data_IF_319359013062
#
_entry.id   IF_319359013062
#
_cell.length_a   1.000
_cell.length_b   1.000
_cell.length_c   1.000
_cell.angle_alpha   90.00
_cell.angle_beta   90.00
_cell.angle_gamma   90.00
#
_symmetry.space_group_name_H-M   'P 1'
#
loop_
_entity.id
_entity.type
_entity.pdbx_description
1 polymer ?
#
# COMPACT_ATOMS: atom_id res chain seq x y z
N UNK A 1 -21.33 17.43 -22.83
CA UNK A 1 -19.83 17.29 -22.70
C UNK A 1 -19.73 17.00 -20.78
N UNK A 2 -19.19 15.82 -20.26
CA UNK A 2 -18.99 15.86 -18.75
C UNK A 2 -17.86 17.03 -18.26
N UNK A 3 -18.46 17.82 -17.14
CA UNK A 3 -17.19 18.78 -16.89
C UNK A 3 -15.73 18.01 -16.23
N UNK A 4 -14.77 18.37 -16.81
CA UNK A 4 -13.34 17.96 -16.83
C UNK A 4 -12.52 18.57 -15.33
N UNK A 5 -12.31 18.40 -14.43
CA UNK A 5 -11.40 18.33 -13.44
C UNK A 5 -9.80 18.21 -13.71
N UNK A 6 -8.73 18.94 -13.78
CA UNK A 6 -8.02 19.13 -13.89
C UNK A 6 -6.84 19.02 -12.86
N UNK A 7 -6.50 17.69 -12.15
CA UNK A 7 -5.88 17.94 -11.31
C UNK A 7 -4.19 18.24 -11.00
N UNK A 8 -3.80 18.45 -12.75
CA UNK A 8 -2.47 19.13 -12.83
C UNK A 8 -2.61 20.46 -13.12
N UNK A 9 -3.97 21.17 -12.91
CA UNK A 9 -3.60 22.66 -12.63
C UNK A 9 -3.44 23.26 -11.39
N UNK A 10 -3.89 22.26 -10.24
CA UNK A 10 -3.13 22.29 -8.98
C UNK A 10 -1.36 22.54 -8.29
N UNK A 11 -0.90 22.06 -9.78
CA UNK A 11 0.44 22.44 -9.51
C UNK A 11 1.05 21.31 -8.45
N UNK A 12 2.38 21.82 -8.14
CA UNK A 12 3.12 20.81 -7.18
C UNK A 12 2.55 20.74 -6.03
N UNK A 13 1.83 22.12 -5.41
CA UNK A 13 1.00 21.65 -4.52
C UNK A 13 0.06 20.71 -4.22
N UNK A 14 -0.29 20.11 -5.38
CA UNK A 14 -1.34 19.07 -5.07
C UNK A 14 -0.54 17.53 -4.67
N UNK A 15 0.78 17.39 -5.04
CA UNK A 15 1.39 16.00 -4.34
C UNK A 15 1.55 16.38 -2.96
N UNK A 16 2.05 17.57 -2.80
CA UNK A 16 2.58 17.72 -1.32
C UNK A 16 1.43 17.97 -0.59
N UNK A 17 0.07 18.63 -0.58
CA UNK A 17 -0.97 18.08 0.28
C UNK A 17 -2.15 18.40 -0.68
N UNK A 18 -2.95 17.17 -1.01
CA UNK A 18 -4.31 16.98 -2.02
C UNK A 18 -5.43 17.44 -0.95
N UNK A 19 -5.23 17.55 0.12
CA UNK A 19 -6.84 17.30 1.20
C UNK A 19 -7.94 18.29 0.61
N UNK A 20 -6.86 19.83 0.75
CA UNK A 20 -7.60 21.14 0.66
C UNK A 20 -8.59 21.20 -0.80
N UNK A 21 -7.63 20.05 -2.01
CA UNK A 21 -8.63 20.12 -3.30
C UNK A 21 -9.57 18.74 -3.01
N UNK A 22 -9.72 17.56 -2.49
CA UNK A 22 -10.53 16.80 -2.23
C UNK A 22 -11.72 17.51 -1.28
N UNK A 23 -11.09 17.96 -0.31
CA UNK A 23 -12.54 18.68 0.67
C UNK A 23 -13.42 19.65 -0.51
N UNK A 24 -12.71 20.62 -1.79
CA UNK A 24 -13.32 21.28 -2.39
C UNK A 24 -14.05 20.55 -3.46
N UNK A 25 -13.67 19.19 -4.02
CA UNK A 25 -14.20 18.42 -4.64
C UNK A 25 -15.74 17.83 -4.06
N UNK A 26 -15.77 17.64 -2.89
CA UNK A 26 -16.56 16.60 -1.73
C UNK A 26 -17.71 17.42 -1.14
N UNK A 27 -17.07 18.74 -1.56
CA UNK A 27 -18.26 20.50 -1.28
C UNK A 27 -19.17 20.84 -3.04
N UNK A 28 -18.65 20.04 -3.93
CA UNK A 28 -19.47 19.50 -5.37
C UNK A 28 -20.33 18.47 -5.08
N UNK A 29 -19.56 17.43 -4.74
CA UNK A 29 -20.42 16.15 -5.08
C UNK A 29 -19.36 15.16 -4.66
N UNK A 30 -19.83 13.95 -4.30
CA UNK A 30 -18.95 12.58 -3.71
C UNK A 30 -17.63 12.02 -5.16
N UNK A 31 -18.39 12.28 -6.94
CA UNK A 31 -17.58 11.51 -8.05
C UNK A 31 -17.12 12.43 -8.84
N UNK A 32 -16.41 12.82 -9.50
CA UNK A 32 -15.51 13.61 -10.78
C UNK A 32 -15.21 12.56 -11.51
N UNK A 33 -15.30 13.38 -12.56
CA UNK A 33 -14.40 13.42 -13.78
C UNK A 33 -13.28 14.35 -13.91
N UNK A 34 -12.20 13.55 -13.70
CA UNK A 34 -10.92 14.03 -14.07
C UNK A 34 -9.94 13.93 -14.38
N UNK A 35 -8.98 14.68 -14.71
CA UNK A 35 -7.92 14.49 -15.36
C UNK A 35 -6.65 14.09 -14.12
N UNK A 36 -5.77 13.39 -14.25
CA UNK A 36 -5.09 13.38 -13.40
C UNK A 36 -3.68 14.23 -13.12
N UNK A 37 -2.80 14.17 -12.77
CA UNK A 37 -1.50 15.14 -13.19
C UNK A 37 -0.78 14.18 -14.32
N UNK A 38 -0.40 14.81 -15.50
CA UNK A 38 0.85 14.39 -16.21
C UNK A 38 -0.15 13.10 -16.93
N UNK A 39 -1.76 13.08 -17.07
CA UNK A 39 -2.30 12.34 -17.63
C UNK A 39 -2.83 12.84 -19.31
N UNK A 40 -3.43 12.12 -20.06
CA UNK A 40 -3.36 12.78 -21.13
C UNK A 40 -5.14 12.21 -21.08
N UNK A 41 -5.32 11.21 -20.46
CA UNK A 41 -6.79 10.29 -20.66
C UNK A 41 -7.44 10.95 -18.50
N UNK A 42 -8.97 10.89 -19.07
CA UNK A 42 -9.36 10.85 -17.88
C UNK A 42 -10.42 10.09 -17.49
N UNK A 43 -10.97 10.29 -15.97
CA UNK A 43 -11.41 9.25 -15.35
C UNK A 43 -11.76 9.06 -14.02
N UNK A 44 -13.10 8.79 -13.95
CA UNK A 44 -14.01 9.32 -12.33
C UNK A 44 -13.11 9.07 -11.16
N UNK A 45 -12.95 9.92 -10.19
CA UNK A 45 -12.75 9.85 -9.25
C UNK A 45 -13.81 9.71 -7.99
N UNK A 46 -13.79 8.82 -6.93
CA UNK A 46 -14.59 9.12 -5.94
C UNK A 46 -13.78 9.31 -4.56
N UNK A 47 -14.42 10.57 -4.37
CA UNK A 47 -13.58 11.19 -3.05
C UNK A 47 -14.91 11.28 -1.49
N UNK A 48 -16.03 10.40 -2.04
CA UNK A 48 -17.00 10.56 -0.60
C UNK A 48 -16.74 9.15 0.29
N UNK A 49 -16.62 9.17 1.26
CA UNK A 49 -16.95 8.10 1.82
C UNK A 49 -17.67 6.76 1.52
N UNK A 50 -18.87 7.20 1.79
CA UNK A 50 -20.46 6.27 1.45
C UNK A 50 -20.35 5.62 0.20
N UNK A 51 -19.21 6.63 -1.21
CA UNK A 51 -19.65 6.49 -2.38
C UNK A 51 -18.21 5.35 -2.25
N UNK A 52 -17.27 5.51 -1.87
CA UNK A 52 -16.02 4.52 -1.92
C UNK A 52 -15.87 3.47 -1.61
N UNK A 53 -16.77 3.06 -0.12
CA UNK A 53 -17.38 2.36 0.64
C UNK A 53 -17.87 0.69 -0.53
N UNK A 54 -18.82 1.93 -1.17
CA UNK A 54 -20.16 1.12 -2.33
C UNK A 54 -19.13 0.50 -3.27
N UNK A 55 -18.87 1.95 -3.73
CA UNK A 55 -17.78 1.54 -5.12
C UNK A 55 -16.32 0.42 -5.03
N UNK A 56 -16.07 0.22 -3.93
CA UNK A 56 -15.11 -1.17 -3.08
C UNK A 56 -15.36 -1.97 -3.35
N UNK A 57 -16.91 -2.36 -2.78
CA UNK A 57 -17.75 -3.32 -2.83
C UNK A 57 -18.47 -3.83 -3.70
N UNK A 58 -18.59 -2.79 -5.26
CA UNK A 58 -19.57 -3.31 -6.46
C UNK A 58 -18.44 -4.02 -7.22
N UNK A 59 -19.33 -5.56 -7.46
CA UNK A 59 -18.96 -6.22 -8.51
C UNK A 59 -18.97 -6.33 -10.05
N UNK A 60 -19.65 -4.96 -9.93
CA UNK A 60 -19.58 -4.70 -11.60
C UNK A 60 -18.64 -3.57 -11.82
N UNK A 61 -17.60 -3.19 -11.18
CA UNK A 61 -16.30 -2.23 -11.20
C UNK A 61 -15.31 -3.69 -10.98
N UNK A 62 -15.25 -4.04 -12.07
CA UNK A 62 -14.30 -5.11 -12.19
C UNK A 62 -12.96 -4.43 -12.45
N UNK A 63 -11.67 -5.38 -11.67
CA UNK A 63 -10.44 -5.53 -11.80
C UNK A 63 -10.03 -5.75 -12.73
N UNK A 64 -10.19 -7.17 -13.62
CA UNK A 64 -9.92 -7.53 -14.59
C UNK A 64 -10.11 -7.06 -16.14
N UNK A 65 -9.06 -6.03 -16.60
CA UNK A 65 -9.29 -5.53 -17.81
C UNK A 65 -10.31 -5.86 -18.87
N UNK A 66 -9.74 -7.27 -18.98
CA UNK A 66 -10.47 -8.45 -19.89
C UNK A 66 -11.85 -7.98 -20.09
N UNK A 67 -12.37 -7.65 -19.12
CA UNK A 67 -13.77 -8.03 -18.97
C UNK A 67 -14.42 -6.85 -19.69
N UNK A 68 -14.03 -5.91 -20.11
CA UNK A 68 -14.02 -4.83 -21.05
C UNK A 68 -13.09 -4.60 -22.64
N UNK A 69 -12.61 -5.79 -22.37
CA UNK A 69 -11.89 -5.55 -23.83
C UNK A 69 -10.16 -5.17 -23.89
N UNK A 70 -9.78 -4.83 -22.49
CA UNK A 70 -8.32 -4.08 -22.80
C UNK A 70 -7.80 -5.36 -22.15
N UNK A 71 -6.22 -5.69 -22.72
CA UNK A 71 -5.46 -6.23 -21.86
C UNK A 71 -4.53 -5.34 -21.13
N UNK A 72 -4.21 -6.24 -20.12
CA UNK A 72 -3.25 -5.56 -19.05
C UNK A 72 -1.72 -6.09 -19.14
N UNK A 73 -0.87 -5.02 -20.23
CA UNK A 73 0.66 -5.20 -19.71
C UNK A 73 1.18 -5.68 -18.92
N UNK A 74 0.84 -5.31 -17.62
CA UNK A 74 1.11 -5.96 -15.73
C UNK A 74 0.58 -7.64 -16.22
N UNK A 75 -0.27 -8.03 -16.28
CA UNK A 75 -0.64 -9.12 -16.34
C UNK A 75 0.21 -10.34 -17.21
N UNK A 76 -0.02 -9.61 -18.31
CA UNK A 76 0.81 -10.37 -19.38
C UNK A 76 2.07 -10.80 -18.77
N UNK A 77 3.31 -9.74 -18.51
CA UNK A 77 4.37 -9.37 -17.91
C UNK A 77 4.70 -10.30 -16.93
N UNK A 78 3.45 -10.03 -15.93
CA UNK A 78 4.15 -10.05 -14.21
C UNK A 78 3.01 -11.65 -13.98
N UNK A 79 2.14 -11.98 -15.08
CA UNK A 79 0.85 -12.91 -14.56
C UNK A 79 0.30 -12.43 -14.13
N UNK A 80 -1.03 -13.35 -13.33
CA UNK A 80 -2.21 -13.02 -12.99
C UNK A 80 -2.40 -12.98 -11.57
N UNK A 81 -2.73 -12.51 -10.58
CA UNK A 81 -2.69 -12.16 -9.93
C UNK A 81 -4.06 -11.56 -8.76
N UNK A 82 -3.86 -11.89 -7.58
CA UNK A 82 -5.52 -11.34 -6.98
C UNK A 82 -5.70 -9.93 -6.90
N UNK A 83 -4.85 -9.15 -7.26
CA UNK A 83 -5.41 -7.57 -7.29
C UNK A 83 -5.88 -7.33 -8.38
N UNK A 84 -5.47 -7.97 -9.61
CA UNK A 84 -6.32 -7.84 -10.68
C UNK A 84 -7.42 -8.69 -11.35
N UNK A 85 -7.52 -9.69 -10.54
CA UNK A 85 -8.83 -10.22 -10.58
C UNK A 85 -9.95 -10.74 -10.17
N UNK A 86 -11.16 -11.17 -10.81
CA UNK A 86 -12.45 -11.09 -10.21
C UNK A 86 -12.75 -12.14 -9.78
N UNK A 87 -13.76 -12.77 -9.19
CA UNK A 87 -14.63 -13.59 -9.32
C UNK A 87 -15.13 -14.43 -10.65
N UNK A 88 -15.04 -15.62 -10.71
CA UNK A 88 -14.47 -16.39 -9.48
C UNK A 88 -13.27 -16.83 -9.19
N UNK A 89 -11.93 -16.61 -10.45
CA UNK A 89 -10.84 -16.30 -10.01
C UNK A 89 -9.73 -15.78 -8.81
N UNK A 90 -10.18 -14.59 -8.79
CA UNK A 90 -10.21 -13.84 -7.43
C UNK A 90 -10.32 -14.39 -5.76
N UNK A 91 -11.78 -15.06 -6.15
CA UNK A 91 -12.16 -16.28 -5.09
C UNK A 91 -11.48 -16.99 -4.33
N UNK A 92 -10.62 -18.07 -5.51
CA UNK A 92 -9.63 -19.15 -6.07
C UNK A 92 -8.61 -18.86 -5.35
N UNK A 93 -7.82 -17.80 -5.79
CA UNK A 93 -6.59 -17.28 -5.45
C UNK A 93 -6.21 -16.62 -4.22
N UNK A 94 -7.43 -16.20 -3.51
CA UNK A 94 -7.65 -15.76 -2.51
C UNK A 94 -7.87 -17.22 -1.53
N UNK A 95 -8.56 -17.92 -1.54
CA UNK A 95 -8.44 -18.53 -0.96
C UNK A 95 -7.04 -19.84 -0.68
N UNK A 96 -6.28 -20.00 -2.16
CA UNK A 96 -5.35 -20.49 -1.47
C UNK A 96 -4.42 -19.94 -0.64
N UNK A 97 -4.05 -18.39 -1.29
CA UNK A 97 -3.27 -17.69 -0.13
C UNK A 97 -3.09 -17.27 1.43
N UNK A 98 -4.84 -17.23 1.45
CA UNK A 98 -5.22 -16.96 2.60
C UNK A 98 -4.93 -18.29 4.08
N UNK A 99 -4.69 -19.08 3.28
CA UNK A 99 -4.29 -20.39 4.13
C UNK A 99 -2.63 -20.27 4.77
N UNK A 100 -2.32 -19.57 3.80
CA UNK A 100 -0.81 -19.13 4.29
C UNK A 100 -0.45 -17.65 4.83
N UNK A 101 -1.68 -16.96 5.09
CA UNK A 101 -1.67 -15.54 5.54
C UNK A 101 -2.75 -15.32 6.61
N UNK A 102 -2.50 -16.19 7.29
CA UNK A 102 -3.59 -16.33 8.98
C UNK A 102 -2.86 -15.54 9.97
N UNK A 103 -4.32 -15.26 10.30
CA UNK A 103 -3.33 -14.02 11.93
C UNK A 103 -2.20 -14.39 12.71
N UNK A 104 -3.20 -15.83 13.24
CA UNK A 104 -2.02 -16.69 14.07
C UNK A 104 -0.15 -16.75 13.34
N UNK A 105 -0.16 -16.78 11.88
CA UNK A 105 0.99 -16.52 11.29
C UNK A 105 1.79 -15.33 11.37
N UNK A 106 1.03 -14.68 11.48
CA UNK A 106 1.56 -12.94 11.32
C UNK A 106 2.03 -12.98 12.99
N UNK A 107 1.11 -13.66 13.69
CA UNK A 107 1.33 -12.90 15.28
C UNK A 107 2.57 -14.04 15.41
N UNK A 108 3.26 -15.29 15.02
CA UNK A 108 4.44 -15.80 14.73
C UNK A 108 5.55 -14.96 14.12
N UNK A 109 5.32 -14.02 13.40
CA UNK A 109 6.17 -13.89 12.87
C UNK A 109 6.68 -12.45 13.66
N UNK A 110 6.09 -11.76 15.25
CA UNK A 110 6.77 -10.79 15.75
C UNK A 110 8.03 -10.85 16.39
N UNK A 111 8.31 -11.75 17.45
CA UNK A 111 9.57 -11.85 17.35
C UNK A 111 11.06 -11.16 16.55
N UNK A 112 10.53 -12.18 15.23
CA UNK A 112 10.98 -11.79 13.95
C UNK A 112 11.50 -10.30 13.90
N UNK A 113 10.37 -9.77 13.26
CA UNK A 113 10.38 -8.30 13.39
C UNK A 113 10.48 -7.82 14.30
N UNK A 114 10.40 -8.07 15.57
CA UNK A 114 11.01 -7.08 16.81
C UNK A 114 12.87 -6.94 16.51
N UNK A 115 13.43 -8.21 16.17
CA UNK A 115 14.95 -8.19 16.39
C UNK A 115 15.23 -7.51 15.02
N UNK A 116 14.43 -7.69 13.78
CA UNK A 116 14.78 -6.73 12.92
C UNK A 116 14.90 -5.63 13.03
N UNK A 117 13.94 -4.76 13.76
CA UNK A 117 13.47 -3.61 14.33
C UNK A 117 14.95 -2.90 14.93
N UNK A 118 14.65 -3.93 16.29
CA UNK A 118 16.48 -3.69 17.31
C UNK A 118 17.32 -3.69 16.65
N UNK A 119 17.97 -4.78 15.66
CA UNK A 119 18.90 -4.88 14.40
C UNK A 119 19.66 -3.36 13.73
N UNK A 120 18.65 -3.13 13.26
CA UNK A 120 18.34 -1.64 12.76
C UNK A 120 18.54 -0.25 13.10
N UNK A 121 17.85 -0.62 14.26
CA UNK A 121 17.84 0.54 15.44
C UNK A 121 19.59 0.65 15.89
N UNK A 122 20.25 -0.31 16.19
CA UNK A 122 21.50 -0.80 16.78
C UNK A 122 22.30 0.04 15.92
N UNK A 123 21.79 -0.70 14.85
CA UNK A 123 22.96 0.57 13.39
C UNK A 123 22.86 1.56 13.06
N UNK A 124 21.89 2.38 13.57
CA UNK A 124 21.28 3.64 13.52
C UNK A 124 21.36 4.76 14.24
N UNK A 125 21.24 4.35 15.93
CA UNK A 125 21.26 5.16 16.71
C UNK A 125 22.56 5.55 17.57
N UNK A 126 24.30 5.02 17.10
CA UNK A 126 24.79 5.09 17.60
C UNK A 126 25.64 6.61 16.67
N UNK A 127 24.60 6.49 16.02
CA UNK A 127 24.69 8.68 15.24
C UNK A 127 24.00 9.26 16.02
N UNK A 128 23.74 10.34 15.59
CA UNK A 128 23.03 11.63 16.53
C UNK A 128 21.95 12.21 16.15
N UNK A 129 21.85 11.14 14.09
CA UNK A 129 20.90 11.76 13.40
C UNK A 129 21.06 10.68 12.26
N UNK A 130 19.80 11.07 11.60
CA UNK A 130 20.01 9.89 10.16
C UNK A 130 18.69 10.31 9.55
N UNK A 131 18.55 9.59 7.90
CA UNK A 131 17.82 9.79 7.07
C UNK A 131 17.03 8.13 7.92
N UNK A 132 15.63 8.63 8.28
CA UNK A 132 14.51 7.64 8.43
C UNK A 132 14.44 6.50 7.60
N UNK A 133 13.75 6.71 6.19
CA UNK A 133 13.30 5.74 5.31
C UNK A 133 14.56 5.05 4.80
N UNK A 134 15.61 5.65 4.46
CA UNK A 134 16.88 4.85 4.37
C UNK A 134 17.54 3.89 5.07
N UNK A 135 17.62 4.09 6.71
CA UNK A 135 18.07 3.87 7.95
C UNK A 135 17.30 2.92 8.36
N UNK A 136 16.21 2.89 8.29
CA UNK A 136 15.06 1.89 9.36
C UNK A 136 13.31 1.62 8.68
N UNK A 137 12.34 3.40 7.99
CA UNK A 137 11.54 2.48 7.25
C UNK A 137 11.99 1.43 6.42
N UNK A 138 12.06 1.69 5.77
CA UNK A 138 12.62 1.15 4.00
C UNK A 138 13.32 -0.57 4.08
N UNK A 139 14.13 -1.06 5.20
CA UNK A 139 14.88 -1.92 5.50
C UNK A 139 13.87 -2.97 5.93
N UNK A 140 13.11 -2.73 6.92
CA UNK A 140 12.50 -2.98 7.93
C UNK A 140 11.34 -4.25 7.42
N UNK A 141 10.49 -3.51 6.42
CA UNK A 141 9.53 -4.28 6.08
C UNK A 141 10.03 -5.20 4.74
N UNK A 142 10.91 -4.56 3.96
CA UNK A 142 11.56 -5.43 2.66
C UNK A 142 12.10 -6.71 3.13
N UNK A 143 12.73 -6.42 4.52
CA UNK A 143 13.87 -7.67 5.22
C UNK A 143 12.27 -8.48 5.58
N UNK A 144 11.37 -8.09 5.78
CA UNK A 144 10.35 -9.34 6.11
C UNK A 144 9.85 -9.81 5.31
N UNK A 145 9.65 -9.02 4.13
CA UNK A 145 8.70 -9.85 3.37
C UNK A 145 9.67 -10.68 2.32
N UNK A 146 10.95 -10.63 2.34
CA UNK A 146 11.54 -11.21 1.73
C UNK A 146 12.06 -12.74 2.38
N UNK A 147 11.94 -12.47 3.63
CA UNK A 147 12.32 -13.79 4.69
C UNK A 147 11.04 -14.70 4.83
N UNK A 148 10.11 -13.75 4.78
CA UNK A 148 8.31 -14.34 4.67
C UNK A 148 8.13 -15.34 3.08
N UNK A 149 8.76 -14.47 2.24
CA UNK A 149 9.16 -15.29 1.23
C UNK A 149 10.14 -16.25 0.53
N UNK A 150 10.98 -16.19 1.10
CA UNK A 150 12.34 -17.33 1.11
C UNK A 150 13.01 -16.15 -0.14
N UNK A 151 13.14 -15.45 -0.37
CA UNK A 151 14.22 -14.36 -1.12
C UNK A 151 15.44 -14.28 -0.65
N UNK A 152 16.47 -14.68 -1.34
CA UNK A 152 18.18 -14.68 -0.48
C UNK A 152 18.24 -13.39 -0.14
N UNK A 153 19.28 -13.32 0.90
CA UNK A 153 19.59 -11.90 1.73
C UNK A 153 20.42 -11.22 0.38
N UNK A 154 21.31 -11.88 -0.27
CA UNK A 154 22.42 -11.61 -1.50
C UNK A 154 21.17 -10.45 -2.94
N UNK A 155 19.87 -10.92 -2.75
CA UNK A 155 19.59 -10.25 -3.73
C UNK A 155 18.45 -9.01 -3.42
N UNK A 156 18.98 -8.98 -2.37
CA UNK A 156 17.54 -7.74 -1.70
C UNK A 156 18.09 -6.33 -2.17
N UNK A 157 19.28 -6.21 -2.52
CA UNK A 157 19.52 -4.52 -2.63
C UNK A 157 19.46 -4.20 -4.38
N UNK A 158 19.29 -5.79 -4.81
CA UNK A 158 18.58 -4.98 -7.05
C UNK A 158 17.46 -5.37 -7.00
N UNK A 159 16.72 -6.40 -5.89
CA UNK A 159 15.12 -6.77 -5.49
C UNK A 159 15.08 -4.88 -5.22
N UNK A 160 15.41 -4.47 -4.04
CA UNK A 160 15.12 -2.65 -4.00
C UNK A 160 14.92 -1.88 -5.34
N UNK A 161 15.95 -2.05 -5.70
CA UNK A 161 15.96 -1.25 -6.90
C UNK A 161 15.12 -1.12 -8.11
N UNK A 162 14.73 -2.45 -8.40
CA UNK A 162 13.57 -2.79 -9.04
C UNK A 162 12.49 -2.36 -8.25
N UNK A 163 12.47 -2.67 -7.14
CA UNK A 163 10.56 -2.54 -6.38
C UNK A 163 10.32 -1.44 -6.50
N UNK A 164 11.05 -0.13 -6.05
CA UNK A 164 11.28 1.03 -5.85
C UNK A 164 11.09 1.69 -7.39
N UNK A 165 11.24 1.76 -8.52
CA UNK A 165 11.44 1.64 -10.21
C UNK A 165 9.67 1.45 -10.48
N UNK A 166 9.51 0.15 -10.22
CA UNK A 166 8.35 -0.50 -10.22
C UNK A 166 7.04 0.16 -9.68
N UNK A 167 6.99 1.19 -8.61
CA UNK A 167 5.99 1.69 -7.59
C UNK A 167 6.10 3.33 -8.03
N UNK A 168 7.72 3.60 -8.34
CA UNK A 168 8.01 5.11 -8.03
C UNK A 168 9.10 5.48 -9.34
N UNK A 169 8.81 5.20 -10.93
CA UNK A 169 9.58 5.48 -11.79
C UNK A 169 10.65 6.89 -11.64
N UNK A 170 12.08 6.48 -11.64
CA UNK A 170 12.75 7.70 -11.93
C UNK A 170 12.83 7.92 -13.31
N UNK A 171 12.62 7.37 -14.61
CA UNK A 171 12.24 7.90 -15.74
C UNK A 171 11.13 7.47 -16.79
N UNK A 172 10.68 7.74 -17.80
CA UNK A 172 9.81 7.42 -18.37
C UNK A 172 10.68 6.10 -19.16
N UNK A 173 9.79 4.84 -18.92
CA UNK A 173 10.39 3.28 -19.12
C UNK A 173 10.78 2.53 -17.88
N UNK A 174 11.39 3.25 -17.46
CA UNK A 174 11.80 2.73 -16.65
C UNK A 174 11.33 1.94 -15.24
N UNK A 175 9.90 1.71 -15.45
CA UNK A 175 8.73 0.80 -14.74
C UNK A 175 8.56 -0.46 -15.05
N UNK A 176 8.69 -0.29 -16.99
CA UNK A 176 8.51 -1.30 -17.79
C UNK A 176 9.58 -2.67 -17.56
N UNK A 177 10.53 -1.39 -17.75
CA UNK A 177 12.14 -2.53 -17.27
C UNK A 177 11.95 -3.15 -15.92
N UNK A 178 12.06 -2.28 -14.81
CA UNK A 178 11.74 -2.82 -13.50
C UNK A 178 10.65 -3.78 -13.65
N UNK A 179 9.23 -4.03 -13.70
CA UNK A 179 8.57 -4.76 -14.10
C UNK A 179 9.38 -6.32 -14.66
N UNK A 180 9.94 -5.87 -16.06
CA UNK A 180 10.87 -7.19 -17.16
C UNK A 180 11.85 -7.90 -16.08
N UNK A 181 12.51 -6.97 -15.03
CA UNK A 181 13.52 -7.38 -13.66
C UNK A 181 12.69 -8.64 -13.15
N UNK A 182 12.21 -8.18 -12.58
CA UNK A 182 11.27 -8.62 -11.25
C UNK A 182 10.40 -10.33 -11.87
N UNK A 183 9.68 -9.66 -13.18
CA UNK A 183 9.62 -11.22 -12.96
C UNK A 183 10.07 -12.36 -13.98
N UNK A 184 11.54 -12.08 -14.36
CA UNK A 184 12.80 -12.83 -14.79
C UNK A 184 13.10 -13.02 -13.64
N UNK A 185 13.08 -12.52 -12.14
CA UNK A 185 13.83 -12.78 -11.36
C UNK A 185 12.93 -13.94 -10.33
N UNK A 186 11.83 -13.32 -10.39
CA UNK A 186 10.53 -14.70 -9.75
C UNK A 186 10.79 -15.93 -10.47
N UNK A 187 10.69 -16.05 -12.18
CA UNK A 187 10.51 -17.01 -12.26
C UNK A 187 11.93 -17.70 -12.40
N UNK A 188 13.14 -17.89 -11.70
CA UNK A 188 14.68 -18.27 -11.79
C UNK A 188 13.95 -18.24 -10.26
N UNK A 189 13.57 -17.89 -9.05
CA UNK A 189 13.67 -18.36 -7.82
C UNK A 189 12.75 -18.52 -7.45
N UNK A 190 11.24 -19.38 -8.41
CA UNK A 190 10.46 -20.48 -8.38
C UNK A 190 10.79 -21.65 -8.75
N UNK A 191 12.08 -21.71 -9.96
CA UNK A 191 12.49 -22.60 -10.20
C UNK A 191 13.57 -23.23 -9.87
N UNK A 192 14.26 -22.31 -8.56
CA UNK A 192 15.73 -23.04 -7.64
C UNK A 192 14.57 -23.39 -6.68
N UNK A 193 13.67 -22.67 -5.95
CA UNK A 193 12.73 -23.29 -4.79
C UNK A 193 12.42 -24.79 -5.15
N UNK A 194 12.06 -25.25 -6.80
CA UNK A 194 11.65 -26.29 -7.16
C UNK A 194 12.65 -27.24 -6.91
N UNK A 195 13.96 -27.15 -7.50
CA UNK A 195 14.98 -27.86 -7.68
C UNK A 195 15.55 -28.01 -6.38
N UNK A 196 15.17 -27.16 -5.51
CA UNK A 196 16.30 -27.30 -3.62
C UNK A 196 15.02 -28.32 -3.05
N UNK A 197 13.90 -28.37 -3.25
CA UNK A 197 12.69 -28.53 -2.75
C UNK A 197 12.23 -27.49 -1.65
N UNK A 198 11.35 -28.17 -0.96
CA UNK A 198 10.39 -27.05 0.11
C UNK A 198 11.38 -26.70 1.26
N UNK A 199 11.12 -25.34 1.43
CA UNK A 199 11.64 -25.10 2.71
C UNK A 199 10.46 -23.89 3.11
N UNK A 200 10.46 -23.88 4.41
CA UNK A 200 9.27 -23.13 5.50
C UNK A 200 8.48 -22.15 5.07
N UNK A 201 9.17 -21.50 4.19
CA UNK A 201 9.05 -19.77 3.75
C UNK A 201 7.54 -20.25 2.64
N UNK A 202 6.74 -18.73 2.45
CA UNK A 202 5.37 -19.02 2.22
C UNK A 202 5.31 -19.06 0.55
N UNK A 203 6.58 -18.52 -0.15
CA UNK A 203 6.51 -18.87 -1.55
C UNK A 203 6.71 -20.68 -1.81
N UNK A 204 7.23 -21.75 -1.00
CA UNK A 204 7.95 -22.96 -1.25
C UNK A 204 6.63 -23.58 -0.33
N UNK A 205 5.39 -23.18 0.14
CA UNK A 205 3.92 -23.31 0.68
C UNK A 205 3.06 -23.24 -0.50
N UNK A 206 3.34 -21.99 -1.02
CA UNK A 206 2.21 -21.83 -2.63
C UNK A 206 2.76 -22.64 -3.87
N UNK A 207 4.00 -22.98 -3.87
CA UNK A 207 4.63 -24.28 -4.65
C UNK A 207 4.04 -25.38 -4.68
N UNK A 208 3.91 -25.87 -3.35
CA UNK A 208 3.60 -27.03 -3.05
C UNK A 208 1.87 -27.20 -2.88
N UNK A 209 1.16 -26.04 -2.85
CA UNK A 209 -0.02 -26.10 -3.04
C UNK A 209 -0.44 -26.50 -4.04
N UNK A 210 0.47 -26.01 -5.20
CA UNK A 210 0.65 -26.69 -6.80
C UNK A 210 0.48 -28.05 -6.71
N UNK A 211 1.05 -28.82 -5.69
CA UNK A 211 1.18 -30.05 -6.08
C UNK A 211 0.17 -31.51 -5.51
N UNK A 212 -0.51 -30.70 -4.49
CA UNK A 212 -1.25 -31.86 -4.38
C UNK A 212 -3.12 -31.28 -3.57
N UNK A 213 -3.45 -31.23 -4.05
CA UNK A 213 -4.70 -30.36 -4.34
C UNK A 213 -5.78 -30.48 -5.00
N UNK A 214 -4.81 -30.76 -6.61
CA UNK A 214 -5.85 -30.65 -7.76
C UNK A 214 -6.35 -28.99 -8.44
N UNK A 215 -6.35 -28.34 -7.18
CA UNK A 215 -6.95 -26.96 -7.41
C UNK A 215 -4.93 -26.05 -7.66
N UNK A 216 -4.78 -25.89 -8.51
CA UNK A 216 -3.12 -25.39 -8.11
C UNK A 216 -3.36 -23.83 -8.73
N UNK A 217 -2.45 -23.25 -8.55
CA UNK A 217 -1.57 -22.08 -9.48
C UNK A 217 -0.94 -22.28 -10.60
N UNK A 218 -1.55 -22.16 -11.40
CA UNK A 218 -0.49 -21.97 -12.91
C UNK A 218 0.67 -21.30 -12.77
N UNK A 219 2.21 -21.81 -13.13
CA UNK A 219 3.20 -21.04 -13.41
C UNK A 219 3.04 -19.45 -13.47
N UNK A 220 2.08 -19.12 -14.13
CA UNK A 220 2.10 -17.28 -14.63
C UNK A 220 1.13 -16.94 -12.65
N UNK A 221 -0.24 -17.80 -12.33
CA UNK A 221 -0.62 -17.07 -11.28
C UNK A 221 0.60 -17.20 -10.24
N UNK A 222 1.13 -18.05 -10.02
CA UNK A 222 2.40 -18.28 -9.06
C UNK A 222 3.49 -17.18 -9.08
N UNK A 223 3.95 -16.69 -10.20
CA UNK A 223 4.72 -15.58 -10.87
C UNK A 223 4.02 -14.57 -10.32
N UNK A 224 2.97 -14.16 -10.70
CA UNK A 224 1.88 -12.90 -10.39
C UNK A 224 1.87 -12.82 -8.88
N UNK A 225 1.32 -14.12 -8.19
CA UNK A 225 1.75 -14.09 -7.02
C UNK A 225 2.54 -13.82 -5.61
N UNK A 226 3.64 -14.04 -6.36
CA UNK A 226 5.00 -14.06 -5.87
C UNK A 226 5.40 -12.35 -6.04
N UNK A 227 4.93 -12.11 -7.07
CA UNK A 227 5.46 -10.36 -7.55
C UNK A 227 4.13 -9.57 -6.42
N UNK A 228 3.13 -9.38 -6.82
CA UNK A 228 2.38 -9.01 -5.37
C UNK A 228 2.29 -9.26 -4.44
N UNK A 229 2.71 -10.58 -3.85
CA UNK A 229 2.85 -10.43 -2.57
C UNK A 229 4.26 -9.21 -2.20
N UNK A 230 5.48 -9.41 -2.94
CA UNK A 230 6.42 -8.31 -2.56
C UNK A 230 6.58 -6.70 -2.89
N UNK A 231 5.70 -6.30 -3.83
CA UNK A 231 5.61 -5.28 -4.01
C UNK A 231 4.50 -4.77 -3.19
N UNK A 232 3.53 -5.17 -2.98
CA UNK A 232 2.13 -4.70 -2.04
C UNK A 232 2.61 -4.61 -0.82
N UNK A 233 3.79 -5.36 -0.36
CA UNK A 233 4.05 -5.94 1.33
C UNK A 233 4.66 -5.32 1.64
N UNK A 234 5.68 -4.04 1.33
CA UNK A 234 6.67 -4.00 1.66
C UNK A 234 6.75 -1.92 1.57
N UNK A 235 6.41 -1.62 0.28
CA UNK A 235 6.28 -0.24 -0.08
C UNK A 235 5.46 0.57 0.78
N UNK A 236 4.19 0.38 1.25
CA UNK A 236 2.73 0.61 1.58
C UNK A 236 3.51 0.22 3.48
N UNK A 237 4.09 -0.23 3.94
CA UNK A 237 4.43 -0.59 5.15
C UNK A 237 5.43 1.03 5.29
N UNK A 238 6.61 1.09 4.54
CA UNK A 238 7.61 2.23 4.73
C UNK A 238 6.80 3.24 4.85
N UNK A 239 6.05 3.63 3.82
CA UNK A 239 4.84 5.20 3.84
C UNK A 239 4.04 5.14 5.37
N UNK A 240 3.63 3.86 5.46
CA UNK A 240 3.29 3.73 6.63
C UNK A 240 4.10 4.07 8.16
N UNK A 241 5.10 3.50 8.25
CA UNK A 241 5.82 3.77 9.16
C UNK A 241 6.30 5.58 9.13
N UNK A 242 6.94 6.04 8.23
CA UNK A 242 7.61 7.33 7.66
C UNK A 242 6.67 8.25 8.01
N UNK A 243 5.24 8.03 7.49
CA UNK A 243 3.93 8.92 7.64
C UNK A 243 3.92 9.06 8.73
N UNK A 244 3.49 7.96 9.60
CA UNK A 244 2.97 7.98 10.92
C UNK A 244 4.22 8.33 11.75
N UNK A 245 5.43 8.22 11.61
CA UNK A 245 6.30 9.10 12.35
C UNK A 245 6.43 10.55 12.11
N UNK A 246 6.04 10.79 10.70
CA UNK A 246 6.08 12.61 10.42
C UNK A 246 4.75 12.97 11.18
N UNK A 247 3.37 12.47 11.21
CA UNK A 247 2.86 12.79 12.06
C UNK A 247 2.69 13.09 12.84
N UNK A 248 3.38 12.27 13.90
CA UNK A 248 3.78 12.22 15.45
C UNK A 248 4.62 13.45 15.62
N UNK A 249 5.97 13.87 14.59
CA UNK A 249 6.80 14.54 14.94
C UNK A 249 6.47 16.00 14.64
N UNK A 250 5.37 16.08 13.78
CA UNK A 250 4.80 17.62 13.69
C UNK A 250 3.10 17.58 14.54
N UNK A 251 2.82 17.27 15.72
CA UNK A 251 1.57 17.24 16.91
C UNK A 251 2.56 16.82 18.01
N UNK A 252 2.85 17.50 18.57
CA UNK A 252 4.04 16.96 19.87
C UNK A 252 3.11 16.89 21.02
N UNK A 253 1.73 17.27 20.79
CA UNK A 253 1.18 16.99 22.05
C UNK A 253 0.55 15.38 21.81
N UNK A 254 0.22 14.71 20.56
CA UNK A 254 -0.16 13.35 20.08
C UNK A 254 1.10 12.33 20.37
N UNK A 255 1.97 12.95 20.14
CA UNK A 255 3.54 12.74 20.06
C UNK A 255 3.50 12.11 22.47
N UNK A 256 3.59 12.91 22.81
CA UNK A 256 3.61 13.37 24.45
C UNK A 256 2.52 12.30 25.09
N UNK A 257 1.24 12.04 24.61
CA UNK A 257 0.00 11.19 24.85
C UNK A 257 0.60 10.02 24.69
N UNK A 258 1.52 9.67 23.39
CA UNK A 258 1.96 8.19 23.05
C UNK A 258 3.00 7.70 23.73
N UNK A 259 4.49 8.90 24.24
CA UNK A 259 4.82 8.46 25.19
C UNK A 259 4.53 7.83 26.50
N UNK A 260 3.84 8.84 26.67
CA UNK A 260 3.19 8.52 28.88
C UNK A 260 2.48 7.27 28.51
N UNK A 261 1.76 6.68 27.39
CA UNK A 261 1.44 5.86 27.56
C UNK A 261 1.09 5.16 25.94
N UNK A 262 2.08 3.68 25.90
CA UNK A 262 2.52 3.12 25.00
C UNK A 262 1.35 1.97 24.83
N UNK A 263 0.11 2.21 25.53
CA UNK A 263 -0.59 1.19 25.45
C UNK A 263 -1.69 2.00 24.34
N UNK A 264 -1.55 2.88 23.82
CA UNK A 264 -1.96 3.84 23.14
C UNK A 264 -1.86 3.30 21.74
N UNK A 265 -0.41 2.82 21.00
CA UNK A 265 -0.10 2.25 19.95
C UNK A 265 -0.60 1.53 18.69
N UNK A 266 -1.76 0.98 19.39
CA UNK A 266 -2.28 -0.06 18.34
C UNK A 266 -3.71 1.03 17.48
N UNK A 267 -4.34 2.38 18.87
CA UNK A 267 -5.34 3.20 17.77
C UNK A 267 -4.36 4.10 17.10
N UNK A 268 -3.38 4.73 17.73
CA UNK A 268 -2.20 5.18 16.91
C UNK A 268 -1.99 4.75 15.41
N UNK A 269 -1.53 3.88 15.42
CA UNK A 269 -1.61 3.26 14.21
C UNK A 269 -3.16 3.20 13.16
N UNK A 270 -3.71 3.12 13.78
CA UNK A 270 -5.31 2.95 13.20
C UNK A 270 -5.31 4.52 12.51
N UNK A 271 -5.06 5.47 13.34
CA UNK A 271 -5.20 6.74 12.94
C UNK A 271 -4.39 7.38 11.79
N UNK A 272 -2.67 6.83 12.37
CA UNK A 272 -1.79 7.04 11.08
C UNK A 272 -2.52 6.47 9.58
N UNK A 273 -3.37 5.62 9.54
CA UNK A 273 -3.69 4.65 8.13
C UNK A 273 -4.93 5.86 8.07
N UNK A 274 -5.75 6.09 8.84
CA UNK A 274 -6.95 7.38 8.41
C UNK A 274 -6.46 8.32 8.11
N UNK A 275 -5.53 9.05 8.53
CA UNK A 275 -4.80 10.39 8.48
C UNK A 275 -4.00 10.55 7.52
N UNK A 276 -3.18 10.14 7.11
CA UNK A 276 -2.24 9.69 6.05
C UNK A 276 -1.72 8.38 5.21
N UNK A 277 -2.80 7.79 5.44
CA UNK A 277 -2.47 6.00 4.91
C UNK A 277 -1.45 6.06 3.43
N UNK A 278 -1.05 5.27 3.25
CA UNK A 278 0.16 5.27 2.37
C UNK A 278 -0.51 4.21 0.99
N UNK A 279 -2.04 4.63 0.72
CA UNK A 279 -2.32 4.14 -0.48
C UNK A 279 -3.77 5.08 -0.56
N UNK A 280 -2.62 6.10 -1.50
CA UNK A 280 -3.95 7.45 -1.87
C UNK A 280 -4.99 7.32 -2.58
N UNK A 281 -4.82 6.51 -4.16
CA UNK A 281 -6.06 5.59 -4.23
C UNK A 281 -5.75 4.12 -4.77
N UNK A 282 -7.32 3.49 -4.51
CA UNK A 282 -7.49 2.28 -5.42
C UNK A 282 -6.79 1.81 -6.04
N UNK A 283 -6.37 0.78 -6.58
CA UNK A 283 -6.05 0.76 -7.83
C UNK A 283 -7.03 0.74 -8.96
N UNK A 284 -7.48 0.35 -10.22
CA UNK A 284 -7.82 1.14 -10.80
C UNK A 284 -9.24 0.20 -11.03
N UNK A 285 -10.76 0.52 -11.27
CA UNK A 285 -11.66 -0.39 -11.45
C UNK A 285 -12.59 0.17 -12.95
N UNK A 286 -12.60 -0.80 -13.76
CA UNK A 286 -13.20 -0.62 -14.53
C UNK A 286 -14.59 -1.07 -14.71
N UNK A 287 -15.48 -0.11 -15.36
CA UNK A 287 -16.90 -0.51 -15.31
C UNK A 287 -17.58 -1.61 -16.17
N UNK A 288 -17.95 -2.46 -15.49
CA UNK A 288 -18.17 -3.93 -16.91
C UNK A 288 -19.71 -3.71 -17.11
N UNK A 289 -20.78 -2.93 -16.84
CA UNK A 289 -21.81 -2.53 -17.34
C UNK A 289 -22.12 -0.75 -16.70
N UNK A 290 -23.10 -0.28 -17.35
CA UNK A 290 -23.64 1.15 -17.33
C UNK A 290 -23.47 0.94 -15.79
N UNK A 291 -23.32 2.02 -14.47
CA UNK A 291 -23.59 2.05 -13.10
C UNK A 291 -24.12 3.16 -12.51
N UNK A 292 -24.77 3.60 -11.70
CA UNK A 292 -24.83 5.30 -11.23
C UNK A 292 -24.02 4.62 -9.51
N UNK A 293 -22.90 5.47 -9.30
CA UNK A 293 -22.01 6.24 -8.32
C UNK A 293 -22.52 7.74 -7.67
N UNK A 294 -22.90 7.85 -6.65
CA UNK A 294 -23.58 9.43 -5.90
C UNK A 294 -24.20 10.25 -7.02
N UNK A 295 -24.84 9.99 -7.72
CA UNK A 295 -25.81 10.31 -8.80
C UNK A 295 -24.67 11.07 -10.10
N UNK A 296 -23.75 10.24 -10.53
CA UNK A 296 -22.89 10.34 -11.18
C UNK A 296 -22.93 8.89 -11.91
N UNK A 297 -23.62 8.98 -13.35
CA UNK A 297 -23.99 8.30 -14.56
C UNK A 297 -22.43 7.62 -14.81
N UNK A 298 -21.85 6.06 -14.69
CA UNK A 298 -20.82 5.76 -15.22
C UNK A 298 -21.48 5.03 -16.49
N UNK A 299 -20.24 4.77 -17.36
CA UNK A 299 -20.53 4.07 -18.56
C UNK A 299 -19.63 3.08 -18.48
N UNK A 300 -20.43 1.60 -19.35
CA UNK A 300 -19.30 0.99 -19.82
C UNK A 300 -18.00 0.66 -20.26
N UNK A 301 -17.03 0.34 -19.55
CA UNK A 301 -15.40 0.88 -19.88
C UNK A 301 -15.24 2.00 -19.26
N UNK A 302 -15.97 2.64 -18.46
CA UNK A 302 -15.46 3.75 -18.01
C UNK A 302 -14.55 3.47 -16.89
N UNK A 303 -13.11 3.90 -16.68
CA UNK A 303 -12.37 3.52 -15.50
C UNK A 303 -12.51 4.47 -13.77
N UNK A 304 -12.33 3.75 -13.24
CA UNK A 304 -13.12 4.70 -11.84
C UNK A 304 -11.37 4.10 -11.08
N UNK A 305 -11.05 5.68 -10.18
CA UNK A 305 -10.31 5.48 -9.08
C UNK A 305 -10.92 5.99 -7.64
N UNK A 306 -10.95 4.99 -6.80
CA UNK A 306 -11.31 5.54 -5.41
C UNK A 306 -10.57 5.96 -4.99
N UNK A 307 -10.53 7.38 -4.29
CA UNK A 307 -9.71 7.92 -3.31
C UNK A 307 -9.33 7.93 -1.94
N UNK A 308 -9.02 6.87 -1.54
CA UNK A 308 -8.83 6.63 -0.18
C UNK A 308 -8.67 7.03 0.78
N UNK A 309 -7.23 8.11 1.00
CA UNK A 309 -7.03 9.54 1.30
C UNK A 309 -7.74 10.10 1.82
N UNK A 310 -8.86 10.37 0.74
CA UNK A 310 -9.64 11.41 0.95
C UNK A 310 -11.54 11.05 1.29
N UNK A 311 -11.64 9.55 1.38
CA UNK A 311 -12.73 8.91 1.92
C UNK A 311 -12.55 9.25 3.57
N UNK A 312 -11.07 8.91 3.70
CA UNK A 312 -10.79 8.66 5.33
C UNK A 312 -10.62 10.35 6.02
N UNK A 313 -11.61 11.16 5.32
CA UNK A 313 -11.48 12.66 5.41
C UNK A 313 -12.39 13.22 5.16
N UNK A 314 -13.27 12.43 4.90
CA UNK A 314 -14.85 12.83 4.83
C UNK A 314 -15.56 13.06 6.15
N UNK A 315 -16.09 14.47 6.11
CA UNK A 315 -16.79 15.01 7.37
C UNK A 315 -17.86 14.51 7.94
N UNK A 316 -18.64 14.04 6.87
CA UNK A 316 -19.58 12.83 6.63
C UNK A 316 -19.71 11.66 7.71
N UNK A 317 -18.74 11.31 7.57
CA UNK A 317 -18.04 9.93 8.21
C UNK A 317 -17.18 10.09 9.94
N UNK A 318 -16.31 10.84 9.50
CA UNK A 318 -15.22 11.70 10.75
C UNK A 318 -15.41 13.25 11.04
N UNK A 319 -16.01 13.05 12.35
CA UNK A 319 -15.72 14.51 12.77
C UNK A 319 -14.46 14.69 12.85
N UNK A 320 -14.22 16.19 12.91
CA UNK A 320 -12.62 16.89 12.71
C UNK A 320 -11.89 15.88 11.51
N UNK A 321 -12.16 15.87 10.58
CA UNK A 321 -10.94 14.78 9.79
C UNK A 321 -9.82 15.37 9.33
N UNK A 322 -9.41 16.03 9.37
CA UNK A 322 -8.24 16.77 9.48
C UNK A 322 -7.14 16.98 10.55
N UNK A 323 -8.13 16.81 11.82
CA UNK A 323 -7.05 16.60 13.05
C UNK A 323 -6.97 15.36 13.33
N UNK A 324 -5.19 15.36 13.60
CA UNK A 324 -4.17 13.77 14.02
C UNK A 324 -5.11 13.75 15.90
N UNK A 325 -5.49 12.86 15.72
CA UNK A 325 -6.03 12.74 17.06
C UNK A 325 -5.58 10.80 17.40
N UNK A 326 -5.00 10.79 18.02
CA UNK A 326 -4.47 8.88 18.45
C UNK A 326 -5.48 8.32 19.34
N UNK A 327 -6.59 9.07 19.99
CA UNK A 327 -7.79 8.40 21.01
C UNK A 327 -9.19 8.59 20.11
N UNK A 328 -8.73 8.77 18.28
CA UNK A 328 -9.92 8.97 17.96
C UNK A 328 -10.76 7.04 17.50
N UNK A 329 -11.62 7.40 17.65
CA UNK A 329 -12.11 5.97 17.33
C UNK A 329 -12.33 5.39 15.42
N UNK A 330 -11.57 5.11 15.02
CA UNK A 330 -10.97 5.06 13.71
C UNK A 330 -11.79 4.19 13.09
N UNK A 331 -12.56 3.35 13.46
CA UNK A 331 -13.04 2.30 12.81
C UNK A 331 -14.33 2.45 11.66
N UNK A 332 -13.68 1.51 10.47
CA UNK A 332 -14.26 1.86 9.48
C UNK A 332 -13.59 2.79 8.58
N UNK A 333 -12.39 2.98 8.66
CA UNK A 333 -11.33 3.75 7.41
C UNK A 333 -11.33 2.35 6.29
N UNK A 334 -10.82 3.13 5.91
CA UNK A 334 -10.81 2.60 4.31
C UNK A 334 -8.97 2.32 3.56
N UNK A 335 -8.58 2.69 4.36
CA UNK A 335 -6.82 2.18 4.00
C UNK A 335 -6.79 1.25 3.80
N UNK A 336 -6.96 0.12 4.06
CA UNK A 336 -7.18 -1.07 3.80
C UNK A 336 -7.97 -1.80 2.14
N UNK A 337 -8.62 -0.67 1.86
CA UNK A 337 -9.74 -0.97 1.43
C UNK A 337 -10.69 -1.30 1.14
N UNK A 338 -12.20 -1.86 1.17
CA UNK A 338 -13.31 -2.58 1.05
C UNK A 338 -13.36 -3.72 0.13
N UNK A 339 -14.54 -4.80 0.89
CA UNK A 339 -14.95 -5.58 -0.01
C UNK A 339 -14.10 -6.68 -0.32
N UNK A 340 -14.54 -7.48 -1.07
CA UNK A 340 -13.45 -8.83 -1.52
C UNK A 340 -12.00 -8.39 -1.72
N UNK A 341 -11.34 -7.33 -2.16
CA UNK A 341 -10.41 -6.83 -2.13
C UNK A 341 -9.58 -6.14 -0.88
N UNK A 342 -10.57 -5.96 -0.14
CA UNK A 342 -9.64 -5.65 1.51
C UNK A 342 -7.87 -6.46 1.90
N UNK A 343 -7.15 -5.58 2.00
CA UNK A 343 -5.98 -6.22 2.05
C UNK A 343 -6.08 -7.20 2.75
N UNK A 344 -4.94 -7.99 2.21
CA UNK A 344 -4.29 -9.42 2.91
C UNK A 344 -2.99 -9.35 4.12
N UNK A 345 -2.56 -8.35 3.58
CA UNK A 345 -0.99 -8.02 4.77
C UNK A 345 -1.52 -7.03 5.60
N UNK A 346 -2.92 -6.81 5.96
CA UNK A 346 -3.21 -5.65 6.61
C UNK A 346 -2.87 -6.19 8.31
N UNK A 347 -2.67 -7.67 8.40
CA UNK A 347 -2.71 -7.77 9.59
C UNK A 347 -0.89 -7.89 10.21
N UNK A 348 -0.68 -7.96 9.36
CA UNK A 348 1.51 -7.96 9.02
C UNK A 348 1.99 -6.53 9.12
N UNK A 349 1.18 -5.46 7.74
CA UNK A 349 1.32 -3.85 7.94
C UNK A 349 1.19 -3.46 9.39
N UNK A 350 0.13 -3.68 10.27
CA UNK A 350 -0.08 -3.68 11.29
C UNK A 350 0.88 -3.53 12.32
N UNK A 351 1.67 -5.18 12.60
CA UNK A 351 2.39 -5.96 13.43
C UNK A 351 3.86 -4.89 13.08
N UNK A 352 4.31 -4.71 12.06
CA UNK A 352 5.61 -4.27 11.77
C UNK A 352 5.51 -2.66 11.93
N UNK A 353 4.23 -1.70 11.71
CA UNK A 353 4.00 -0.11 12.23
C UNK A 353 4.33 -0.22 13.51
N UNK A 354 3.50 -0.74 14.06
CA UNK A 354 3.50 -1.11 15.79
C UNK A 354 4.71 -0.84 16.37
N UNK A 355 5.16 -2.23 16.18
CA UNK A 355 6.64 -2.65 16.68
C UNK A 355 7.35 -1.70 16.56
N UNK A 356 7.32 -1.37 14.92
CA UNK A 356 8.66 -0.33 14.51
C UNK A 356 8.54 1.37 15.27
N UNK A 357 7.44 1.64 15.14
CA UNK A 357 7.09 2.80 15.69
C UNK A 357 7.20 2.55 17.56
N UNK A 358 6.59 2.01 18.21
CA UNK A 358 6.97 1.70 19.33
C UNK A 358 8.30 1.42 19.26
N UNK A 359 8.96 0.73 19.63
CA UNK A 359 10.32 0.34 19.48
C UNK A 359 11.49 1.97 19.32
N UNK A 360 11.56 2.41 17.88
CA UNK A 360 11.82 3.80 17.30
C UNK A 360 12.02 5.08 18.62
N UNK A 361 10.14 4.86 19.50
CA UNK A 361 9.79 6.06 20.23
C UNK A 361 10.53 5.98 21.51
N UNK A 362 10.76 4.24 22.19
CA UNK A 362 11.41 3.74 23.65
C UNK A 362 12.76 4.07 23.06
N UNK A 363 13.33 3.66 22.52
CA UNK A 363 14.76 3.73 22.22
C UNK A 363 15.43 5.02 21.68
N UNK A 364 14.90 5.90 20.95
CA UNK A 364 14.92 7.40 20.90
C UNK A 364 14.27 8.87 21.20
N UNK A 365 14.05 8.30 22.58
CA UNK A 365 12.91 9.65 23.46
C UNK A 365 12.98 10.88 22.68
N UNK A 366 14.59 11.52 22.52
CA UNK A 366 14.77 12.66 21.92
C UNK A 366 14.49 13.22 20.56
N UNK A 367 14.18 11.89 19.62
CA UNK A 367 13.56 12.07 18.20
C UNK A 367 12.53 12.92 18.39
N UNK A 368 13.38 14.02 16.76
CA UNK A 368 12.55 15.29 16.50
C UNK A 368 13.11 15.51 14.90
N UNK A 369 12.16 15.93 14.37
CA UNK A 369 12.66 16.61 12.82
C UNK A 369 14.37 17.27 12.58
N UNK A 370 14.50 16.48 11.69
CA UNK A 370 16.29 17.39 11.48
C UNK A 370 16.27 18.05 10.31
N UNK A 371 15.42 19.01 9.94
CA UNK A 371 14.97 19.87 8.65
C UNK A 371 13.95 19.45 8.18
N UNK A 372 13.11 19.95 6.51
CA UNK A 372 12.06 19.44 5.97
C UNK A 372 11.83 17.90 5.53
N UNK A 373 10.85 17.07 5.71
CA UNK A 373 10.98 16.16 4.85
C UNK A 373 11.04 16.23 3.10
N UNK A 374 11.73 15.55 2.97
CA UNK A 374 12.00 15.33 1.07
C UNK A 374 10.68 15.59 0.52
N UNK A 375 10.49 15.80 -0.73
CA UNK A 375 9.58 15.38 -1.96
C UNK A 375 8.69 14.68 -1.12
N UNK A 376 7.09 14.38 -1.21
CA UNK A 376 6.65 13.74 -1.35
C UNK A 376 6.29 12.62 -2.70
N UNK A 377 6.10 11.45 -2.29
CA UNK A 377 5.90 10.52 -3.83
C UNK A 377 4.88 11.32 -4.82
N UNK A 378 5.62 11.35 -6.78
CA UNK A 378 4.45 11.73 -7.31
C UNK A 378 3.17 10.75 -7.73
N UNK A 379 2.89 10.85 -8.35
CA UNK A 379 1.50 10.14 -8.80
C UNK A 379 0.52 10.04 -7.74
N UNK A 380 -0.79 9.08 -8.57
CA UNK A 380 -1.97 8.84 -8.01
C UNK A 380 -2.12 7.58 -6.86
N UNK A 381 -1.35 6.71 -7.02
CA UNK A 381 -1.29 5.29 -6.31
C UNK A 381 -0.76 5.77 -4.96
N UNK A 382 0.59 6.00 -4.78
CA UNK A 382 1.30 5.70 -3.28
C UNK A 382 1.05 7.55 -2.73
N UNK A 383 1.13 7.38 -0.93
CA UNK A 383 1.52 8.54 -0.57
C UNK A 383 2.53 8.21 0.79
N UNK A 384 3.52 9.04 0.23
CA UNK A 384 5.14 8.54 0.85
C UNK A 384 5.76 9.80 0.94
N UNK A 385 7.02 9.93 1.34
CA UNK A 385 7.76 11.01 1.36
C UNK A 385 8.74 10.47 0.77
N UNK A 386 9.89 10.72 -0.26
CA UNK A 386 11.27 10.40 -0.25
C UNK A 386 12.59 10.28 0.70
N UNK A 387 12.51 11.28 1.65
CA UNK A 387 13.07 10.95 3.14
C UNK A 387 12.38 11.82 4.16
N UNK A 388 13.20 11.41 5.23
CA UNK A 388 12.47 12.11 6.44
C UNK A 388 13.50 12.10 7.41
N UNK A 389 14.58 13.48 7.66
CA UNK A 389 15.72 13.52 8.54
C UNK A 389 15.50 13.38 9.53
N UNK A 390 15.67 12.87 10.87
CA UNK A 390 15.67 12.78 12.41
C UNK A 390 16.70 12.47 12.85
N UNK A 391 16.75 13.29 14.33
CA UNK A 391 17.79 13.23 15.30
C UNK A 391 17.03 13.31 16.71
N UNK A 392 17.66 13.12 17.50
CA UNK A 392 17.46 12.16 18.65
C UNK A 392 18.66 12.59 19.64
#
# INVERSE_FOLDING_TARGET
MREVVDLGEFGEDFHSDPHPVYERLRAKGPVHWVRPPGWESETWLVVGYREARAALADNRLAKDASKIGLSSLDEEMIGKNLLVSDPPQHTRLRGLISRAFTARRVEELRPRVQRITDDLLDAMLPYDRAELVESFAHPLPLTVICELLGVPELDRAEFRKMSTEAVAPSSSGSEYDAFVGLAGYFTELIEDKRAAGPTGDLLSELIRTTAEDGDRLSPDELRGMAFILLIAGHETTVNLITSGVHALLTHPEQLAALRADMSLIDGAVEEMLRYEGPVHNATFRFAAEPLEIGGAAIAQGDAVMVCLTAANRDAEHCADPDRFDIHRDTRGHVAFGHGIHYCLGAPLARLEARTAIRTLLERAPGLTLDGPPGPWLPGMLMRGMRSLPVRW
#
